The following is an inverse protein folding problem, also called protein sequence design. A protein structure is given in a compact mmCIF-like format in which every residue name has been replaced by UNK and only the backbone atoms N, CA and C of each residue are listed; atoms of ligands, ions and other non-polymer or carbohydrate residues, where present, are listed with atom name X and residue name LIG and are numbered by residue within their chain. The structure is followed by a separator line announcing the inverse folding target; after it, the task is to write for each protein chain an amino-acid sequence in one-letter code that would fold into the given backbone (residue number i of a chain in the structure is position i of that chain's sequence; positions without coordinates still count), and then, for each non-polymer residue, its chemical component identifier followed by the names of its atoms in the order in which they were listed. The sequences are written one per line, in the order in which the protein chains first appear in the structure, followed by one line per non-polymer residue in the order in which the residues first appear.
data_IF_969590795625
#
_entry.id   IF_969590795625
#
_cell.length_a   1.000
_cell.length_b   1.000
_cell.length_c   1.000
_cell.angle_alpha   90.00
_cell.angle_beta   90.00
_cell.angle_gamma   90.00
#
_symmetry.space_group_name_H-M   'P 1'
#
loop_
_entity.id
_entity.type
_entity.pdbx_description
1 polymer ?
#
# COMPACT_ATOMS: atom_id res chain seq x y z
N UNK A 1 -17.99 21.47 -9.79
CA UNK A 1 -17.03 20.71 -9.54
C UNK A 1 -17.91 18.99 -9.65
N UNK A 2 -17.48 18.43 -10.14
CA UNK A 2 -18.74 17.32 -10.28
C UNK A 2 -18.55 16.43 -8.55
N UNK A 3 -19.78 16.02 -7.76
CA UNK A 3 -19.59 15.56 -6.85
C UNK A 3 -19.20 14.47 -6.55
N UNK A 4 -19.03 13.45 -7.79
CA UNK A 4 -18.71 11.72 -7.72
C UNK A 4 -16.55 12.28 -7.34
N UNK A 5 -16.39 12.90 -7.71
CA UNK A 5 -14.77 13.16 -7.85
C UNK A 5 -14.75 13.80 -6.26
N UNK A 6 -15.33 14.41 -5.28
CA UNK A 6 -14.90 15.15 -4.24
C UNK A 6 -15.54 13.87 -3.57
N UNK A 7 -16.27 12.95 -3.38
CA UNK A 7 -17.03 11.49 -2.85
C UNK A 7 -15.67 10.65 -3.35
N UNK A 8 -15.04 10.24 -3.92
CA UNK A 8 -14.04 9.64 -4.65
C UNK A 8 -12.70 9.85 -3.74
N UNK A 9 -12.12 11.26 -3.91
CA UNK A 9 -11.01 11.88 -2.77
C UNK A 9 -11.12 11.82 -1.27
N UNK A 10 -12.99 11.91 -1.05
CA UNK A 10 -12.93 11.78 0.06
C UNK A 10 -12.58 10.58 1.35
N UNK A 11 -13.42 9.81 0.27
CA UNK A 11 -13.04 8.02 0.72
C UNK A 11 -11.61 7.43 0.72
N UNK A 12 -11.05 7.94 -0.15
CA UNK A 12 -9.86 7.72 -0.44
C UNK A 12 -8.84 8.33 0.84
N UNK A 13 -8.92 9.67 1.00
CA UNK A 13 -8.68 10.22 2.60
C UNK A 13 -8.42 9.56 3.50
N UNK A 14 -10.07 9.25 3.81
CA UNK A 14 -10.43 8.25 5.14
C UNK A 14 -10.25 6.76 5.21
N UNK A 15 -9.92 6.39 4.24
CA UNK A 15 -9.11 4.89 3.85
C UNK A 15 -8.16 4.89 3.90
N UNK A 16 -7.23 5.95 3.76
CA UNK A 16 -5.48 5.92 3.62
C UNK A 16 -5.68 6.09 5.16
N UNK A 17 -6.14 7.19 5.57
CA UNK A 17 -5.73 7.61 7.51
C UNK A 17 -6.32 6.00 8.07
N UNK A 18 -7.47 5.36 7.93
CA UNK A 18 -7.62 4.42 8.46
C UNK A 18 -6.25 3.10 8.53
N UNK A 19 -6.20 3.09 7.22
CA UNK A 19 -4.78 1.84 7.10
C UNK A 19 -3.63 2.59 7.92
N UNK A 20 -3.18 3.64 7.92
CA UNK A 20 -2.03 4.38 8.55
C UNK A 20 -2.54 4.07 10.16
N UNK A 21 -3.77 4.23 10.58
CA UNK A 21 -3.72 3.83 11.87
C UNK A 21 -3.64 1.96 12.34
N UNK A 22 -3.94 1.42 11.08
CA UNK A 22 -3.81 -0.07 11.35
C UNK A 22 -2.45 -0.31 11.42
N UNK A 23 -1.46 0.76 10.45
CA UNK A 23 -0.28 0.29 10.64
C UNK A 23 0.88 0.39 11.51
N UNK A 24 0.12 1.83 12.34
CA UNK A 24 1.06 2.40 13.76
C UNK A 24 0.33 1.66 14.67
N UNK A 25 -0.74 1.28 15.28
CA UNK A 25 -1.29 0.46 15.97
C UNK A 25 -0.71 -0.82 16.00
N UNK A 26 -1.12 -1.38 15.11
CA UNK A 26 -0.71 -2.97 15.22
C UNK A 26 0.58 -3.41 14.05
N UNK A 27 0.51 -2.80 13.36
CA UNK A 27 1.35 -4.06 11.99
C UNK A 27 3.00 -3.33 12.71
N UNK A 28 3.24 -2.09 13.49
CA UNK A 28 4.91 -1.81 13.47
C UNK A 28 5.34 -2.76 14.70
N UNK A 29 3.91 -2.57 15.99
CA UNK A 29 4.50 -3.08 17.22
C UNK A 29 4.56 -4.62 17.33
N UNK A 30 3.64 -5.17 16.41
CA UNK A 30 3.75 -6.81 16.04
C UNK A 30 4.91 -7.26 15.28
N UNK A 31 5.44 -6.41 14.42
CA UNK A 31 6.23 -6.80 13.26
C UNK A 31 5.63 -7.62 12.08
N UNK A 32 4.32 -6.81 12.06
CA UNK A 32 4.10 -7.73 10.96
C UNK A 32 3.86 -6.68 9.46
N UNK A 33 4.76 -7.83 9.02
CA UNK A 33 5.04 -6.99 6.91
C UNK A 33 3.74 -7.01 6.31
N UNK A 34 3.18 -5.88 5.70
CA UNK A 34 2.23 -5.48 5.43
C UNK A 34 2.53 -6.78 4.46
N UNK A 35 1.32 -7.88 4.19
CA UNK A 35 1.36 -8.91 3.14
C UNK A 35 1.18 -7.99 1.49
N UNK A 36 1.87 -8.83 0.74
CA UNK A 36 1.69 -8.63 -0.47
C UNK A 36 2.65 -9.50 -1.72
N UNK A 37 2.99 -9.01 -2.72
CA UNK A 37 4.05 -9.31 -3.53
C UNK A 37 5.59 -10.04 -2.29
N UNK A 38 5.77 -9.37 -1.45
CA UNK A 38 7.05 -9.15 -0.73
C UNK A 38 6.91 -10.24 0.11
N UNK A 39 5.20 -10.55 0.78
CA UNK A 39 5.02 -11.89 1.44
C UNK A 39 5.17 -12.72 0.91
N UNK A 40 4.27 -12.87 -0.05
CA UNK A 40 4.65 -14.19 -1.08
C UNK A 40 5.96 -14.74 -1.47
N UNK A 41 6.63 -13.89 -1.62
CA UNK A 41 8.39 -13.92 -1.83
C UNK A 41 8.72 -14.59 -0.83
N UNK A 42 8.50 -14.09 0.37
CA UNK A 42 9.14 -14.54 1.66
C UNK A 42 8.85 -16.10 1.80
N UNK A 43 7.47 -16.47 1.65
CA UNK A 43 6.87 -17.35 1.82
C UNK A 43 7.69 -18.84 0.43
N UNK A 44 7.52 -18.26 -0.45
CA UNK A 44 8.26 -19.00 -1.75
C UNK A 44 9.63 -19.23 -0.84
N UNK A 45 10.35 -17.99 -1.21
CA UNK A 45 12.18 -17.89 -0.34
C UNK A 45 11.88 -19.70 0.65
N UNK A 46 10.75 -19.47 1.79
CA UNK A 46 11.20 -20.40 3.12
C UNK A 46 11.24 -22.01 2.07
N UNK A 47 9.82 -22.29 1.56
CA UNK A 47 9.53 -23.24 1.12
C UNK A 47 10.74 -23.95 -0.42
N UNK A 48 11.01 -23.22 -1.06
CA UNK A 48 11.65 -23.66 -2.69
C UNK A 48 13.16 -22.78 -2.18
N UNK A 49 13.60 -22.01 -1.74
CA UNK A 49 14.97 -21.47 -2.14
C UNK A 49 15.07 -20.55 -2.96
N UNK A 50 14.22 -20.08 -3.39
CA UNK A 50 14.06 -18.96 -4.65
C UNK A 50 14.54 -17.64 -3.96
N UNK A 51 15.29 -16.72 -4.94
CA UNK A 51 15.71 -15.39 -4.69
C UNK A 51 14.22 -14.40 -4.73
N UNK A 52 14.33 -14.01 -3.21
CA UNK A 52 13.42 -12.85 -2.77
C UNK A 52 13.23 -11.82 -4.03
N UNK A 53 14.62 -11.07 -3.85
CA UNK A 53 14.56 -10.07 -4.95
C UNK A 53 13.82 -10.01 -6.06
N UNK A 54 14.31 -11.61 -7.06
CA UNK A 54 13.82 -11.58 -8.36
C UNK A 54 12.14 -12.27 -8.37
N UNK A 55 11.86 -12.89 -7.62
CA UNK A 55 10.14 -12.98 -7.22
C UNK A 55 9.46 -11.55 -7.66
N UNK A 56 10.02 -10.58 -6.42
CA UNK A 56 9.19 -9.60 -6.13
C UNK A 56 9.19 -8.90 -7.66
N UNK A 57 10.22 -8.44 -8.22
CA UNK A 57 10.26 -8.26 -9.47
C UNK A 57 9.93 -8.68 -10.32
N UNK A 58 9.60 -9.63 -10.62
CA UNK A 58 8.31 -10.63 -11.93
C UNK A 58 7.00 -9.97 -11.60
N UNK A 59 6.90 -10.20 -10.15
CA UNK A 59 5.36 -10.54 -9.68
C UNK A 59 4.89 -9.05 -9.78
N UNK A 60 6.06 -7.63 -9.30
CA UNK A 60 5.21 -6.44 -9.61
C UNK A 60 5.64 -6.47 -10.89
N UNK A 61 6.34 -6.44 -11.68
CA UNK A 61 6.11 -6.22 -13.11
C UNK A 61 4.86 -6.34 -13.55
N UNK A 62 4.47 -8.16 -13.67
CA UNK A 62 2.86 -8.64 -13.99
C UNK A 62 1.91 -7.71 -13.40
N UNK A 63 1.74 -7.41 -11.92
CA UNK A 63 1.12 -6.78 -11.56
C UNK A 63 0.66 -5.24 -11.88
N UNK A 64 2.17 -4.47 -12.21
CA UNK A 64 1.81 -3.19 -12.88
C UNK A 64 1.35 -3.12 -14.66
N UNK A 65 1.73 -4.18 -15.16
CA UNK A 65 0.93 -4.49 -16.47
C UNK A 65 -0.52 -4.30 -16.60
N UNK A 66 -0.97 -5.44 -15.51
CA UNK A 66 -2.44 -5.75 -15.41
C UNK A 66 -3.21 -4.05 -14.93
N UNK A 67 -2.09 -3.47 -13.96
CA UNK A 67 -3.04 -2.39 -13.11
C UNK A 67 -3.17 -1.66 -14.60
N UNK A 68 -1.97 -0.65 -15.01
CA UNK A 68 -2.25 0.04 -16.52
C UNK A 68 -3.02 -0.32 -17.24
N UNK A 69 -3.59 -1.53 -18.07
CA UNK A 69 -4.48 -2.16 -18.54
C UNK A 69 -5.62 -1.59 -17.96
N UNK A 70 -6.05 -2.07 -16.76
CA UNK A 70 -7.69 -1.82 -16.15
C UNK A 70 -7.67 -0.78 -15.75
N UNK A 71 -6.70 -0.07 -14.89
CA UNK A 71 -7.46 1.07 -14.32
C UNK A 71 -7.10 2.39 -14.95
N UNK A 72 -5.83 2.31 -15.53
CA UNK A 72 -5.55 3.42 -16.80
C UNK A 72 -4.87 4.52 -15.64
N UNK A 73 -4.39 5.91 -16.31
CA UNK A 73 -3.34 6.69 -16.06
C UNK A 73 -4.09 7.49 -14.51
N UNK A 74 -5.47 7.51 -14.84
CA UNK A 74 -6.28 8.33 -13.73
C UNK A 74 -5.97 7.98 -12.47
N UNK A 75 -5.79 6.34 -12.60
CA UNK A 75 -5.74 5.37 -11.17
C UNK A 75 -4.48 5.96 -10.34
N UNK A 76 -3.83 5.88 -11.44
CA UNK A 76 -1.88 6.78 -11.05
C UNK A 76 -1.96 7.55 -9.80
N UNK A 77 -2.44 9.11 -10.27
CA UNK A 77 -2.62 10.00 -9.80
C UNK A 77 -3.20 9.86 -8.36
N UNK A 78 -4.43 9.19 -8.51
CA UNK A 78 -5.03 8.71 -6.53
C UNK A 78 -4.75 7.96 -6.16
N UNK A 79 -3.78 6.84 -6.99
CA UNK A 79 -2.74 5.99 -6.10
C UNK A 79 -1.54 6.57 -5.48
N UNK A 80 -1.14 7.93 -6.34
CA UNK A 80 0.30 8.52 -5.83
C UNK A 80 -0.36 9.35 -4.67
N UNK A 81 -1.62 10.26 -4.59
CA UNK A 81 -2.65 10.81 -3.79
C UNK A 81 -2.80 9.80 -2.48
N UNK A 82 -3.53 8.82 -2.85
CA UNK A 82 -3.39 7.93 -1.31
C UNK A 82 -1.70 7.91 -0.37
N UNK A 83 -1.17 7.20 -1.69
CA UNK A 83 0.44 7.02 -0.51
C UNK A 83 1.11 8.13 -0.27
N UNK A 84 1.13 9.07 -0.77
CA UNK A 84 1.72 10.50 0.02
C UNK A 84 0.79 10.63 1.38
N UNK A 85 -0.35 10.79 1.63
CA UNK A 85 -1.33 10.90 2.45
C UNK A 85 -1.14 10.28 3.62
N UNK A 86 -1.03 8.88 2.95
CA UNK A 86 -1.11 7.52 3.83
C UNK A 86 0.43 7.52 4.55
N UNK A 87 1.40 8.19 4.10
CA UNK A 87 2.68 8.04 5.09
C UNK A 87 3.16 9.21 5.62
N UNK A 88 2.52 10.16 5.35
CA UNK A 88 2.41 11.71 6.09
C UNK A 88 1.76 11.36 7.15
N UNK A 89 0.58 10.71 7.46
CA UNK A 89 -0.04 9.90 7.94
C UNK A 89 0.59 8.98 9.14
N UNK A 90 1.40 8.30 8.82
CA UNK A 90 1.87 7.32 9.67
C UNK A 90 2.87 7.76 10.36
N UNK A 91 3.71 8.68 9.95
CA UNK A 91 4.58 9.78 10.08
C UNK A 91 4.31 10.50 11.35
N UNK A 92 3.01 10.96 10.94
CA UNK A 92 2.59 12.40 12.11
C UNK A 92 1.97 11.27 13.66
N UNK A 93 1.13 9.88 12.92
CA UNK A 93 0.72 9.32 14.23
C UNK A 93 2.25 8.53 15.04
N UNK A 94 2.96 8.22 13.82
CA UNK A 94 4.23 7.62 15.22
C UNK A 94 4.46 8.90 16.00
N UNK A 95 5.05 10.01 15.65
CA UNK A 95 5.47 11.10 16.06
C UNK A 95 4.44 11.65 17.48
N UNK A 96 3.16 11.54 17.43
CA UNK A 96 2.25 11.39 18.05
C UNK A 96 2.30 10.65 19.53
N UNK A 97 3.08 8.98 18.91
CA UNK A 97 3.03 8.08 20.09
C UNK A 97 1.63 7.38 20.40
N UNK A 98 1.20 7.38 19.25
CA UNK A 98 -0.45 6.86 19.20
C UNK A 98 0.20 5.42 19.16
N UNK A 99 -0.80 4.76 20.10
CA UNK A 99 -0.47 3.68 20.38
C UNK A 99 -0.76 2.39 19.45
#
# INVERSE_FOLDING_TARGET
MNRKVFVDYFLITVGSILTAVSIVSFMIPNNIIAGGVSGLAIIIYRVFGFWVGAQMFVYNLALFIIAFIILGVGFGIKSIYSAVLMSITVDLLQKLHFP
#
